data_IF_814454381075
#
_entry.id   IF_814454381075
#
_cell.length_a   1.000
_cell.length_b   1.000
_cell.length_c   1.000
_cell.angle_alpha   90.00
_cell.angle_beta   90.00
_cell.angle_gamma   90.00
#
_symmetry.space_group_name_H-M   'P 1'
#
loop_
_entity.id
_entity.type
_entity.pdbx_description
1 polymer ?
#
# COMPACT_ATOMS: atom_id res chain seq x y z
N UNK A 1 47.45 -49.98 10.10
CA UNK A 1 45.89 -50.72 10.71
C UNK A 1 45.66 -50.51 11.51
N UNK A 2 44.55 -49.31 11.58
CA UNK A 2 44.58 -49.30 13.40
C UNK A 2 42.66 -49.26 13.14
N UNK A 3 42.19 -50.27 13.33
CA UNK A 3 40.65 -50.42 13.28
C UNK A 3 40.40 -50.37 15.68
N UNK A 4 39.77 -49.44 15.78
CA UNK A 4 38.62 -49.49 16.69
C UNK A 4 37.60 -48.89 16.49
N UNK A 5 36.64 -49.68 16.12
CA UNK A 5 35.26 -48.88 15.75
C UNK A 5 34.51 -49.31 17.15
N UNK A 6 33.27 -48.85 17.70
CA UNK A 6 32.52 -49.46 18.65
C UNK A 6 32.70 -48.77 20.05
N UNK A 7 31.73 -47.86 20.68
CA UNK A 7 30.44 -48.41 21.16
C UNK A 7 29.78 -47.00 21.81
N UNK A 8 28.48 -47.36 21.00
CA UNK A 8 26.95 -46.15 21.40
C UNK A 8 26.88 -46.12 22.67
N UNK A 9 26.27 -44.44 23.08
CA UNK A 9 24.93 -44.54 23.77
C UNK A 9 24.57 -43.06 24.24
N UNK A 10 23.69 -43.19 23.53
CA UNK A 10 22.26 -41.76 23.40
C UNK A 10 22.83 -40.69 25.07
N UNK A 11 22.38 -39.54 24.99
CA UNK A 11 22.07 -38.81 25.90
C UNK A 11 20.94 -37.65 24.91
N UNK A 12 19.73 -37.84 24.93
CA UNK A 12 19.00 -36.92 24.95
C UNK A 12 18.66 -36.00 26.00
N UNK A 13 18.69 -34.81 25.77
CA UNK A 13 18.04 -33.81 27.00
C UNK A 13 18.08 -32.23 25.88
N UNK A 14 17.00 -32.38 25.17
CA UNK A 14 15.54 -32.31 26.00
C UNK A 14 15.89 -29.95 26.32
N UNK A 15 15.38 -29.71 25.25
CA UNK A 15 14.46 -28.24 24.91
C UNK A 15 14.74 -26.62 25.46
N UNK A 16 15.21 -25.87 24.96
CA UNK A 16 14.96 -24.77 25.61
C UNK A 16 14.99 -23.80 24.11
N UNK A 17 14.10 -23.91 23.06
CA UNK A 17 14.00 -23.56 21.72
C UNK A 17 12.62 -22.49 22.22
N UNK A 18 13.20 -21.37 23.17
CA UNK A 18 11.82 -19.91 23.03
C UNK A 18 10.93 -19.95 21.92
N UNK A 19 10.17 -20.90 21.31
CA UNK A 19 9.32 -20.62 20.42
C UNK A 19 8.45 -19.39 20.62
N UNK A 20 8.41 -18.43 20.51
CA UNK A 20 7.69 -16.90 21.03
C UNK A 20 6.53 -17.44 20.44
N UNK A 21 4.93 -17.87 21.10
CA UNK A 21 4.24 -18.36 20.48
C UNK A 21 3.57 -16.55 20.16
N UNK A 22 3.45 -16.68 19.21
CA UNK A 22 2.90 -15.57 18.16
C UNK A 22 1.05 -15.82 18.34
N UNK A 23 0.82 -15.00 19.33
CA UNK A 23 -0.71 -15.30 19.74
C UNK A 23 -1.38 -14.46 18.64
N UNK A 24 -2.53 -15.00 18.38
CA UNK A 24 -3.17 -14.52 17.45
C UNK A 24 -3.32 -12.92 17.33
N UNK A 25 -3.74 -12.63 18.09
CA UNK A 25 -3.88 -11.00 18.48
C UNK A 25 -2.92 -10.13 17.74
N UNK A 26 -1.67 -10.76 17.89
CA UNK A 26 -0.48 -10.55 17.39
C UNK A 26 -0.25 -10.64 15.62
N UNK A 27 -0.90 -11.35 15.12
CA UNK A 27 -1.01 -11.62 13.58
C UNK A 27 -2.15 -10.66 12.87
N UNK A 28 -3.59 -10.59 13.85
CA UNK A 28 -4.73 -10.11 13.50
C UNK A 28 -4.24 -8.74 13.89
N UNK A 29 -3.38 -7.77 14.50
CA UNK A 29 -2.62 -6.12 15.01
C UNK A 29 -2.21 -6.00 13.62
N UNK A 30 -1.26 -7.03 12.83
CA UNK A 30 0.23 -6.81 12.09
C UNK A 30 -0.59 -6.74 10.68
N UNK A 31 -2.06 -7.58 11.07
CA UNK A 31 -3.04 -7.36 9.36
C UNK A 31 -3.93 -5.97 9.35
N UNK A 32 -4.34 -5.59 10.37
CA UNK A 32 -5.11 -4.42 10.59
C UNK A 32 -4.06 -3.37 10.43
N UNK A 33 -2.81 -3.23 10.67
CA UNK A 33 -1.94 -2.43 11.01
C UNK A 33 -1.42 -2.06 9.22
N UNK A 34 -1.21 -3.04 8.51
CA UNK A 34 -0.66 -3.19 7.18
C UNK A 34 -2.12 -3.38 6.15
N UNK A 35 -3.50 -3.37 6.51
CA UNK A 35 -4.33 -3.15 5.82
C UNK A 35 -4.49 -1.32 5.72
N UNK A 36 -4.77 -0.91 7.25
CA UNK A 36 -4.49 0.76 7.60
C UNK A 36 -3.52 1.28 6.73
N UNK A 37 -1.86 0.87 6.81
CA UNK A 37 -1.12 1.43 5.83
C UNK A 37 -1.42 1.36 4.69
N UNK A 38 -1.86 0.28 3.64
CA UNK A 38 -2.32 0.08 2.68
C UNK A 38 -2.91 1.09 2.15
N UNK A 39 -4.39 1.10 3.00
CA UNK A 39 -5.48 2.57 2.48
C UNK A 39 -4.49 3.51 2.76
N UNK A 40 -3.67 3.78 3.34
CA UNK A 40 -3.22 5.20 3.76
C UNK A 40 -2.17 5.57 2.54
N UNK A 41 -1.44 4.46 2.31
CA UNK A 41 -0.73 4.38 1.16
C UNK A 41 -1.83 4.86 0.09
N UNK A 42 -2.73 4.15 -0.30
CA UNK A 42 -3.61 4.27 -1.75
C UNK A 42 -3.87 5.67 -2.01
N UNK A 43 -4.15 6.70 -0.78
CA UNK A 43 -4.72 7.75 -0.97
C UNK A 43 -3.55 8.74 -0.39
N UNK A 44 -2.58 8.24 -0.85
CA UNK A 44 -1.12 9.20 -0.59
C UNK A 44 -1.04 10.13 -2.02
N UNK A 45 -1.10 11.74 -1.63
CA UNK A 45 -0.72 12.36 -2.81
C UNK A 45 0.57 12.41 -3.41
N UNK A 46 1.72 11.11 -3.52
CA UNK A 46 2.07 10.43 -4.83
C UNK A 46 1.13 9.56 -5.90
N UNK A 47 0.42 9.08 -4.60
CA UNK A 47 -0.31 7.96 -5.80
C UNK A 47 -1.54 8.96 -6.30
N UNK A 48 -2.17 10.01 -6.40
CA UNK A 48 -2.73 10.56 -6.62
C UNK A 48 -2.21 11.43 -7.79
N UNK A 49 -1.18 11.96 -7.38
CA UNK A 49 0.03 12.28 -8.86
C UNK A 49 -0.14 11.68 -9.44
N UNK A 50 0.28 10.39 -9.42
CA UNK A 50 0.47 9.29 -10.82
C UNK A 50 -0.96 9.51 -11.82
N UNK A 51 -1.90 9.29 -10.85
CA UNK A 51 -3.65 9.06 -11.38
C UNK A 51 -3.49 10.54 -12.31
N UNK A 52 -3.06 11.95 -11.74
CA UNK A 52 -2.99 13.05 -12.87
C UNK A 52 -2.65 13.18 -14.01
N UNK A 53 -1.10 12.56 -13.48
CA UNK A 53 -0.08 12.30 -14.54
C UNK A 53 -0.32 11.29 -15.48
N UNK A 54 -1.19 10.72 -15.38
CA UNK A 54 -1.76 9.54 -16.28
C UNK A 54 -2.87 10.32 -17.48
N UNK A 55 -3.40 10.87 -16.41
CA UNK A 55 -4.86 11.44 -16.85
C UNK A 55 -3.73 12.80 -18.31
N UNK A 56 -3.05 13.19 -17.68
CA UNK A 56 -2.08 14.67 -18.72
C UNK A 56 -1.72 13.58 -19.56
N UNK A 57 -1.13 12.52 -19.68
CA UNK A 57 -0.28 11.54 -20.67
C UNK A 57 -1.67 11.02 -21.80
N UNK A 58 -2.23 10.63 -21.15
CA UNK A 58 -3.68 10.17 -22.05
C UNK A 58 -4.51 11.68 -22.84
N UNK A 59 -4.04 12.86 -22.88
CA UNK A 59 -4.89 14.36 -24.29
C UNK A 59 -5.91 14.77 -22.91
N UNK A 60 -5.62 14.18 -21.57
CA UNK A 60 -7.57 15.04 -21.14
C UNK A 60 -7.02 16.14 -20.03
N UNK A 61 -5.89 16.21 -19.69
CA UNK A 61 -5.70 16.84 -18.19
C UNK A 61 -4.45 18.06 -18.51
N UNK A 62 -4.95 19.66 -18.59
CA UNK A 62 -3.17 20.23 -19.16
C UNK A 62 -3.74 21.70 -18.25
N UNK A 63 -2.64 22.33 -18.28
CA UNK A 63 -2.66 23.76 -17.94
C UNK A 63 -3.18 23.99 -16.71
N UNK A 64 -3.95 24.92 -16.34
CA UNK A 64 -4.66 25.50 -15.06
C UNK A 64 -5.00 24.56 -14.79
N UNK A 65 -6.03 23.58 -15.54
CA UNK A 65 -6.79 22.37 -14.84
C UNK A 65 -5.92 21.36 -14.23
N UNK A 66 -4.26 21.01 -15.15
CA UNK A 66 -3.51 19.88 -14.25
C UNK A 66 -3.54 20.90 -12.85
N UNK A 67 -3.06 21.94 -12.97
CA UNK A 67 -2.36 22.70 -11.75
C UNK A 67 -3.30 23.21 -10.63
N UNK A 68 -4.70 23.25 -11.11
CA UNK A 68 -5.72 22.92 -9.79
C UNK A 68 -6.30 21.53 -9.11
N UNK A 69 -6.18 20.24 -10.49
CA UNK A 69 -5.95 19.01 -9.79
C UNK A 69 -5.33 19.28 -8.67
N UNK A 70 -3.61 19.54 -8.75
CA UNK A 70 -2.77 18.95 -7.63
C UNK A 70 -3.26 19.96 -6.48
N UNK A 71 -4.05 21.18 -6.40
CA UNK A 71 -4.50 21.92 -5.76
C UNK A 71 -5.30 21.15 -5.09
N UNK A 72 -6.47 20.75 -5.54
CA UNK A 72 -7.68 19.61 -5.13
C UNK A 72 -7.34 18.75 -4.28
N UNK A 73 -6.35 17.90 -4.60
CA UNK A 73 -5.91 16.25 -3.74
C UNK A 73 -4.80 16.86 -2.65
N UNK A 74 -4.93 18.04 -2.11
CA UNK A 74 -4.55 18.49 -0.90
C UNK A 74 -5.84 18.13 0.37
N UNK A 75 -7.03 18.07 -0.17
CA UNK A 75 -7.96 17.83 0.42
C UNK A 75 -7.61 16.01 0.35
N UNK A 76 -8.10 15.84 1.83
CA UNK A 76 -8.23 14.18 2.00
C UNK A 76 -9.20 13.77 1.09
N UNK A 77 -10.57 14.14 1.23
CA UNK A 77 -11.63 13.72 0.65
C UNK A 77 -11.55 13.62 -0.87
N UNK A 78 -10.75 15.16 -1.31
CA UNK A 78 -10.92 14.59 -2.75
C UNK A 78 -9.95 13.66 -3.54
N UNK A 79 -8.89 13.20 -2.44
CA UNK A 79 -7.97 12.35 -2.67
C UNK A 79 -8.64 10.71 -2.96
N UNK A 80 -9.63 10.34 -1.90
CA UNK A 80 -10.82 9.66 -2.40
C UNK A 80 -11.01 9.46 -4.13
N UNK A 81 -11.97 10.46 -3.94
CA UNK A 81 -12.24 10.33 -5.31
C UNK A 81 -11.25 10.27 -6.50
N UNK A 82 -10.22 10.85 -6.59
CA UNK A 82 -9.30 10.78 -7.50
C UNK A 82 -8.70 9.51 -7.84
N UNK A 83 -8.62 8.80 -6.32
CA UNK A 83 -8.16 7.30 -6.91
C UNK A 83 -9.50 6.43 -7.11
N UNK A 84 -10.80 6.47 -6.61
CA UNK A 84 -11.59 5.84 -7.17
C UNK A 84 -11.80 6.29 -8.50
N UNK A 85 -11.64 6.90 -8.82
CA UNK A 85 -11.59 6.90 -10.29
C UNK A 85 -10.61 6.93 -11.22
N UNK A 86 -9.61 6.44 -10.65
CA UNK A 86 -7.96 6.11 -11.49
C UNK A 86 -8.22 5.32 -12.73
N UNK A 87 -9.19 4.57 -12.92
CA UNK A 87 -9.87 3.96 -14.43
C UNK A 87 -10.61 4.68 -14.95
N UNK A 88 -11.52 5.00 -14.08
CA UNK A 88 -12.66 5.94 -15.23
C UNK A 88 -11.79 7.31 -15.47
N UNK A 89 -11.10 7.61 -16.69
CA UNK A 89 -10.85 9.13 -16.98
C UNK A 89 -11.35 9.59 -17.52
N UNK A 90 -12.45 9.91 -18.10
CA UNK A 90 -13.88 10.48 -18.76
C UNK A 90 -14.06 11.39 -17.54
N UNK A 91 -14.65 10.20 -16.30
CA UNK A 91 -15.38 10.83 -14.91
C UNK A 91 -14.67 11.88 -14.57
N UNK A 92 -13.04 11.11 -13.88
CA UNK A 92 -12.29 11.53 -13.06
C UNK A 92 -12.09 13.37 -13.89
N UNK A 93 -11.71 13.45 -15.04
CA UNK A 93 -11.75 14.54 -16.45
C UNK A 93 -13.30 15.73 -15.91
N UNK A 94 -14.39 15.35 -16.16
CA UNK A 94 -15.51 15.76 -15.90
C UNK A 94 -15.98 16.38 -14.15
N UNK A 95 -15.26 15.66 -13.22
CA UNK A 95 -15.32 15.62 -12.15
C UNK A 95 -14.21 17.38 -11.72
N UNK A 96 -13.23 16.92 -12.14
CA UNK A 96 -11.97 18.26 -12.45
C UNK A 96 -12.66 19.36 -13.11
N UNK A 97 -13.17 19.03 -14.29
CA UNK A 97 -13.91 20.51 -14.59
C UNK A 97 -14.73 21.18 -14.19
N UNK A 98 -15.67 20.04 -13.37
CA UNK A 98 -16.63 20.50 -12.52
C UNK A 98 -16.30 21.72 -11.61
N UNK A 99 -15.33 20.86 -10.95
CA UNK A 99 -14.70 21.23 -9.94
C UNK A 99 -13.96 23.01 -10.24
N UNK A 100 -13.38 23.15 -11.46
CA UNK A 100 -12.86 24.20 -11.30
C UNK A 100 -13.38 25.61 -12.35
N UNK A 101 -14.68 24.76 -12.33
CA UNK A 101 -15.57 25.68 -13.21
C UNK A 101 -16.52 26.43 -11.87
N UNK A 102 -15.98 26.36 -10.73
CA UNK A 102 -16.82 26.54 -9.50
C UNK A 102 -16.70 27.77 -9.01
#
# INVERSE_FOLDING_TARGET
>A
MSVRHSSTEASMSEYDVKKEKETTQDVVAKEDIAAASYVSGQYSIPNCIHVLRNLKQNGRLYGKRFSYALELIKDSKNRVIVISLKDCFSELEDWIDYKFNK
#
